data_IF_409643257801
#
_entry.id   IF_409643257801
#
_cell.length_a   1.000
_cell.length_b   1.000
_cell.length_c   1.000
_cell.angle_alpha   90.00
_cell.angle_beta   90.00
_cell.angle_gamma   90.00
#
_symmetry.space_group_name_H-M   'P 1'
#
loop_
_entity.id
_entity.type
_entity.pdbx_description
1 polymer ?
#
# COMPACT_ATOMS: atom_id res chain seq x y z
N UNK A 1 12.96 1.34 -8.15
CA UNK A 1 12.30 1.37 -7.01
C UNK A 1 13.69 2.16 -6.26
N UNK A 2 13.93 2.56 -5.28
CA UNK A 2 14.96 2.81 -4.97
C UNK A 2 15.09 1.93 -3.04
N UNK A 3 14.14 1.24 -3.04
CA UNK A 3 14.11 0.50 -1.84
C UNK A 3 13.68 -0.82 -1.99
N UNK A 4 13.48 -1.50 -3.13
CA UNK A 4 13.05 -2.84 -3.99
C UNK A 4 11.77 -3.23 -3.48
N UNK A 5 11.62 -4.59 -3.29
CA UNK A 5 9.78 -5.01 -2.26
C UNK A 5 10.25 -5.26 -0.88
N UNK A 6 9.15 -4.49 -0.31
CA UNK A 6 8.99 -5.04 1.29
C UNK A 6 9.02 -6.37 1.35
N UNK A 7 10.22 -6.86 2.67
CA UNK A 7 9.83 -8.38 3.11
C UNK A 7 9.87 -8.85 4.44
N UNK A 8 9.98 -7.28 5.04
CA UNK A 8 9.93 -7.40 6.53
C UNK A 8 8.71 -6.18 7.00
N UNK A 9 8.00 -6.38 7.60
CA UNK A 9 6.91 -5.25 8.49
C UNK A 9 7.84 -3.82 8.33
N UNK A 10 8.90 -3.87 9.10
CA UNK A 10 10.00 -2.84 9.15
C UNK A 10 10.39 -2.06 7.68
N UNK A 11 10.39 -2.84 6.39
CA UNK A 11 10.40 -2.14 5.40
C UNK A 11 9.59 -1.06 5.02
N UNK A 12 8.46 -1.47 5.17
CA UNK A 12 7.38 -0.61 4.98
C UNK A 12 7.21 0.71 5.19
N UNK A 13 8.56 1.29 6.60
CA UNK A 13 9.21 2.56 6.93
C UNK A 13 9.43 3.26 5.78
N UNK A 14 10.34 2.26 5.33
CA UNK A 14 11.11 2.97 3.65
C UNK A 14 10.13 3.38 2.72
N UNK A 15 9.43 2.84 2.44
CA UNK A 15 8.48 3.65 1.26
C UNK A 15 6.93 4.81 1.32
N UNK A 16 6.91 5.34 0.46
CA UNK A 16 5.92 6.22 0.09
C UNK A 16 4.78 5.61 0.79
N UNK A 17 3.77 5.99 1.40
CA UNK A 17 2.34 5.53 1.63
C UNK A 17 1.91 6.51 0.73
N UNK A 18 0.51 5.83 -0.08
CA UNK A 18 -0.38 6.63 -0.92
C UNK A 18 -1.87 6.32 -0.15
N UNK A 19 -2.30 7.28 0.30
CA UNK A 19 -3.23 7.14 1.14
C UNK A 19 -4.46 7.56 0.76
N UNK A 20 -5.48 7.12 0.86
CA UNK A 20 -6.81 7.17 0.76
C UNK A 20 -7.58 7.96 1.44
N UNK A 21 -8.15 9.03 1.81
CA UNK A 21 -8.35 9.95 3.11
C UNK A 21 -10.09 9.73 3.38
N UNK A 22 -10.85 8.58 2.79
CA UNK A 22 -12.49 8.65 3.18
C UNK A 22 -12.69 7.52 3.78
N UNK A 23 -11.60 6.42 4.25
CA UNK A 23 -11.29 5.39 5.10
C UNK A 23 -11.77 5.73 6.50
N UNK A 24 -12.60 5.40 7.21
CA UNK A 24 -12.78 5.82 9.12
C UNK A 24 -11.02 5.68 9.25
N UNK A 25 -11.34 4.21 9.28
CA UNK A 25 -9.84 3.25 9.76
C UNK A 25 -8.34 2.97 8.94
N UNK A 26 -7.60 3.87 8.37
CA UNK A 26 -6.23 3.00 7.53
C UNK A 26 -5.72 2.33 8.11
N UNK A 27 -5.48 2.14 9.55
CA UNK A 27 -4.73 1.27 10.29
C UNK A 27 -4.75 -0.13 9.78
N UNK A 28 -3.88 -0.94 9.68
CA UNK A 28 -4.12 -2.59 9.53
C UNK A 28 -3.21 -3.23 10.28
N UNK A 29 -3.16 -4.83 10.65
CA UNK A 29 -2.43 -5.51 11.17
C UNK A 29 -1.55 -6.20 10.13
N UNK A 30 -0.56 -6.52 10.79
CA UNK A 30 0.60 -7.31 10.13
C UNK A 30 0.77 -9.11 11.19
N UNK A 31 0.59 -9.92 10.73
CA UNK A 31 0.77 -11.02 11.63
C UNK A 31 1.76 -11.58 11.19
N UNK A 32 2.80 -11.66 11.73
CA UNK A 32 4.17 -12.81 10.60
C UNK A 32 3.88 -14.04 11.68
N UNK A 33 4.35 -15.14 10.77
CA UNK A 33 3.99 -16.57 11.53
C UNK A 33 4.55 -17.38 12.29
N UNK A 34 5.27 -16.55 13.07
CA UNK A 34 5.66 -16.61 14.62
C UNK A 34 4.35 -16.07 15.37
N UNK A 35 3.18 -15.64 15.11
CA UNK A 35 2.05 -14.77 15.84
C UNK A 35 2.45 -13.60 16.28
N UNK A 36 3.70 -12.74 15.81
CA UNK A 36 3.79 -11.45 16.00
C UNK A 36 2.89 -10.60 15.53
N UNK A 37 2.40 -9.61 16.00
CA UNK A 37 1.46 -8.48 15.21
C UNK A 37 2.50 -7.18 15.27
N UNK A 38 2.20 -6.34 14.20
CA UNK A 38 2.53 -5.45 14.12
C UNK A 38 1.45 -4.46 13.37
N UNK A 39 0.79 -3.57 14.41
CA UNK A 39 -0.02 -2.61 13.82
C UNK A 39 0.72 -1.48 12.88
N UNK A 40 0.26 -0.94 12.09
CA UNK A 40 0.64 -0.27 10.78
C UNK A 40 -0.51 0.83 10.25
N UNK A 41 -0.33 2.35 10.21
CA UNK A 41 -1.10 3.50 10.21
C UNK A 41 -0.30 3.55 9.00
N UNK A 42 -0.69 3.69 7.62
CA UNK A 42 0.05 4.44 6.59
C UNK A 42 -0.28 6.05 7.19
N UNK A 43 1.21 6.69 6.87
CA UNK A 43 1.29 8.10 7.14
C UNK A 43 2.21 8.11 5.30
N UNK A 44 1.44 9.13 4.79
CA UNK A 44 1.94 9.11 3.34
C UNK A 44 1.68 11.04 3.14
N UNK A 45 2.83 11.38 2.31
CA UNK A 45 3.07 12.67 1.47
C UNK A 45 1.66 12.76 0.81
N UNK A 46 1.36 11.44 0.13
CA UNK A 46 0.44 11.50 -1.38
C UNK A 46 -1.15 11.09 -0.75
N UNK A 47 -1.75 11.71 -0.41
CA UNK A 47 -3.09 11.85 0.15
C UNK A 47 -4.16 11.79 -1.21
N UNK A 48 -5.28 10.99 -1.12
CA UNK A 48 -6.46 11.36 -2.17
C UNK A 48 -7.92 11.01 -1.79
N UNK A 49 -8.92 11.30 -1.96
CA UNK A 49 -10.27 11.12 -2.02
C UNK A 49 -10.76 10.32 -2.79
N UNK A 50 -10.29 10.25 -4.50
CA UNK A 50 -10.29 9.49 -5.66
C UNK A 50 -9.30 8.52 -5.57
N UNK A 51 -10.22 6.99 -5.64
CA UNK A 51 -9.94 5.48 -5.89
C UNK A 51 -8.78 5.54 -7.15
N UNK A 52 -9.13 6.14 -8.23
CA UNK A 52 -8.93 6.22 -9.77
C UNK A 52 -7.18 6.75 -9.55
N UNK A 53 -7.14 8.06 -8.98
CA UNK A 53 -5.97 9.06 -8.82
C UNK A 53 -4.98 7.62 -7.83
N UNK A 54 -5.36 7.30 -6.96
CA UNK A 54 -4.36 6.45 -6.06
C UNK A 54 -4.05 5.14 -6.95
N UNK A 55 -5.24 4.72 -7.61
CA UNK A 55 -4.42 3.11 -8.24
C UNK A 55 -3.21 3.77 -9.83
N UNK A 56 -3.38 5.08 -10.30
CA UNK A 56 -2.44 5.90 -10.83
C UNK A 56 -1.16 5.83 -10.11
N UNK A 57 -0.84 6.19 -9.11
CA UNK A 57 -0.08 6.47 -8.74
C UNK A 57 0.36 5.13 -8.36
N UNK A 58 -0.10 4.05 -7.82
CA UNK A 58 -0.08 2.57 -7.63
C UNK A 58 0.84 1.92 -8.77
N UNK A 59 0.57 2.13 -9.91
CA UNK A 59 0.76 1.81 -11.73
C UNK A 59 1.65 2.47 -12.08
N UNK A 60 2.12 3.52 -11.59
CA UNK A 60 3.23 4.84 -12.06
C UNK A 60 4.44 4.57 -11.10
N UNK A 61 4.39 3.49 -9.91
CA UNK A 61 5.75 2.90 -8.76
C UNK A 61 5.39 4.25 -7.91
N UNK A 62 4.84 5.08 -7.41
CA UNK A 62 4.74 6.09 -6.38
C UNK A 62 5.26 5.70 -5.27
N UNK A 63 4.88 4.32 -4.66
CA UNK A 63 4.55 4.28 -3.57
C UNK A 63 3.83 2.79 -3.41
N UNK A 64 3.90 2.56 -2.10
CA UNK A 64 3.39 1.55 -1.56
C UNK A 64 1.28 1.81 -0.76
N UNK A 65 0.34 1.03 -0.59
CA UNK A 65 -1.09 1.52 -0.89
C UNK A 65 -1.99 0.20 -0.11
N UNK A 66 -2.34 0.61 1.08
CA UNK A 66 -3.31 -0.54 1.45
C UNK A 66 -4.85 -0.17 0.70
N UNK A 67 -5.51 -0.81 -0.43
CA UNK A 67 -6.58 -0.96 -0.69
C UNK A 67 -7.32 -2.01 -0.92
N UNK A 68 -8.87 -1.33 -1.43
CA UNK A 68 -9.57 -2.88 -1.46
C UNK A 68 -8.94 -3.94 -3.00
N UNK A 69 -8.49 -5.16 -3.28
CA UNK A 69 -8.29 -5.62 -4.29
C UNK A 69 -9.02 -5.47 -5.69
N UNK A 70 -10.38 -5.49 -5.41
CA UNK A 70 -11.58 -4.64 -6.29
C UNK A 70 -10.93 -3.31 -7.34
N UNK A 71 -9.84 -2.64 -6.81
CA UNK A 71 -9.86 -1.09 -7.18
C UNK A 71 -8.47 -1.37 -8.30
N UNK A 72 -7.28 -2.33 -8.00
CA UNK A 72 -6.29 -2.82 -8.48
C UNK A 72 -6.61 -4.01 -9.33
N UNK A 73 -7.25 -5.44 -9.50
CA UNK A 73 -6.83 -6.22 -10.16
C UNK A 73 -6.34 -6.54 -11.51
N UNK A 74 -7.57 -5.18 -12.41
CA UNK A 74 -6.63 -5.11 -13.33
C UNK A 74 -5.75 -4.22 -13.72
N UNK A 75 -4.89 -4.17 -13.08
CA UNK A 75 -3.38 -3.64 -12.80
C UNK A 75 -2.48 -4.86 -12.33
N UNK A 76 -2.99 -5.49 -11.16
CA UNK A 76 -2.18 -6.61 -11.40
C UNK A 76 -2.20 -7.82 -12.08
N UNK A 77 -3.12 -8.30 -12.64
CA UNK A 77 -3.11 -8.74 -14.19
C UNK A 77 -2.55 -8.83 -15.01
N UNK A 78 -2.19 -7.38 -15.33
CA UNK A 78 -1.09 -6.74 -16.26
C UNK A 78 -0.08 -6.79 -15.88
N UNK A 79 0.78 -7.28 -14.65
CA UNK A 79 1.58 -7.39 -13.94
C UNK A 79 2.28 -5.33 -13.67
N UNK A 80 1.48 -4.42 -13.67
CA UNK A 80 1.64 -3.41 -13.17
C UNK A 80 1.61 -2.89 -11.93
N UNK A 81 1.09 -3.93 -11.07
CA UNK A 81 0.84 -3.25 -9.33
C UNK A 81 0.55 -4.59 -8.99
N UNK A 82 1.72 -4.84 -8.01
CA UNK A 82 1.91 -6.43 -7.33
C UNK A 82 1.55 -5.97 -5.75
N UNK A 83 0.78 -7.25 -5.12
CA UNK A 83 0.49 -7.59 -4.03
C UNK A 83 1.82 -7.59 -2.59
N UNK A 84 1.98 -7.50 -1.78
CA UNK A 84 2.79 -7.03 -0.58
C UNK A 84 2.44 -8.73 0.08
#
# INVERSE_FOLDING_TARGET
>A
AQFGVPEKPADLSNHSWLEYSVRPDNEFELIAPEGISTRLIPEGRFVTNDPMTLVRWLAAGAGIAYVPLMWVINEINRGEVEIL
#
